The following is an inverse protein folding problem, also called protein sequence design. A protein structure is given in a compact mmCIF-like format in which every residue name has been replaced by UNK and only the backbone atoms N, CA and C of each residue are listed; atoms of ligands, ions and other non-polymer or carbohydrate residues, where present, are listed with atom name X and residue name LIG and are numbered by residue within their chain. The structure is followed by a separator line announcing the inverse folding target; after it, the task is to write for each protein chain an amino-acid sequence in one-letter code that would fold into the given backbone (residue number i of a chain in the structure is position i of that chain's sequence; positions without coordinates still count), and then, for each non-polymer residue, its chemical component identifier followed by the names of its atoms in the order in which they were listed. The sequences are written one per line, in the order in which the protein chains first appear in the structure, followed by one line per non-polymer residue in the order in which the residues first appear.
data_IF_144533117507
#
_entry.id   IF_144533117507
#
_cell.length_a   1.000
_cell.length_b   1.000
_cell.length_c   1.000
_cell.angle_alpha   90.00
_cell.angle_beta   90.00
_cell.angle_gamma   90.00
#
_symmetry.space_group_name_H-M   'P 1'
#
loop_
_entity.id
_entity.type
_entity.pdbx_description
1 polymer ?
#
# COMPACT_ATOMS: atom_id res chain seq x y z
N UNK A 1 19.91 -13.50 -14.08
CA UNK A 1 18.83 -12.74 -13.57
C UNK A 1 18.79 -13.58 -12.09
N UNK A 2 18.86 -13.14 -11.18
CA UNK A 2 19.26 -13.98 -9.99
C UNK A 2 17.28 -13.38 -9.58
N UNK A 3 16.89 -15.32 -9.26
CA UNK A 3 15.51 -14.98 -8.59
C UNK A 3 15.34 -14.80 -7.28
N UNK A 4 15.23 -13.22 -6.79
CA UNK A 4 15.18 -12.91 -5.77
C UNK A 4 13.97 -13.76 -5.19
N UNK A 5 13.75 -14.48 -4.24
CA UNK A 5 12.36 -15.17 -3.55
C UNK A 5 11.77 -13.91 -3.03
N UNK A 6 11.40 -12.63 -3.29
CA UNK A 6 11.49 -11.30 -2.33
C UNK A 6 11.03 -10.56 -3.50
N UNK A 7 9.96 -10.03 -3.55
CA UNK A 7 9.73 -8.51 -4.38
C UNK A 7 8.90 -7.42 -3.91
N UNK A 8 10.09 -6.29 -3.69
CA UNK A 8 9.13 -5.17 -3.10
C UNK A 8 8.46 -4.42 -4.50
N UNK A 9 7.40 -4.05 -3.77
CA UNK A 9 6.30 -3.17 -4.76
C UNK A 9 5.46 -2.47 -3.97
N UNK A 10 5.75 -1.27 -4.86
CA UNK A 10 5.00 0.13 -4.54
C UNK A 10 3.32 0.11 -5.29
N UNK A 11 2.29 0.67 -5.10
CA UNK A 11 1.29 1.00 -5.74
C UNK A 11 1.62 2.34 -6.16
N UNK A 12 0.53 2.73 -7.13
CA UNK A 12 1.17 4.03 -8.25
C UNK A 12 0.46 4.99 -7.30
N UNK A 13 -0.47 5.15 -6.30
CA UNK A 13 -0.63 6.13 -5.64
C UNK A 13 0.06 6.59 -4.37
N UNK A 14 0.94 5.80 -3.98
CA UNK A 14 2.46 6.34 -2.95
C UNK A 14 3.26 6.53 -3.96
N UNK A 15 3.15 6.18 -4.85
CA UNK A 15 4.35 6.92 -5.99
C UNK A 15 4.16 7.87 -6.48
N UNK A 16 2.96 8.61 -6.15
CA UNK A 16 2.71 9.69 -6.72
C UNK A 16 2.86 10.72 -5.50
N UNK A 17 2.32 10.53 -4.39
CA UNK A 17 2.52 10.74 -3.03
C UNK A 17 4.44 10.88 -2.55
N UNK A 18 5.06 10.05 -2.94
CA UNK A 18 6.74 10.62 -3.26
C UNK A 18 7.05 11.56 -4.48
N UNK A 19 6.17 11.99 -4.91
CA UNK A 19 6.57 12.88 -6.22
C UNK A 19 6.57 12.36 -7.28
N UNK A 20 6.46 10.96 -7.55
CA UNK A 20 6.31 10.47 -8.75
C UNK A 20 5.48 10.49 -9.28
N UNK A 21 5.42 10.65 -11.25
CA UNK A 21 4.21 10.58 -12.03
C UNK A 21 3.84 9.05 -12.16
N UNK A 22 2.66 8.89 -11.76
CA UNK A 22 2.25 7.56 -11.58
C UNK A 22 1.06 7.44 -13.30
N UNK A 23 1.12 8.12 -13.98
CA UNK A 23 0.72 8.26 -15.69
C UNK A 23 1.91 8.35 -16.49
N UNK A 24 3.42 8.55 -16.12
CA UNK A 24 4.06 8.33 -17.33
C UNK A 24 4.22 6.62 -17.95
N UNK A 25 4.76 7.08 -19.33
CA UNK A 25 4.77 6.00 -20.29
C UNK A 25 5.85 5.06 -20.16
N UNK A 26 6.98 5.83 -19.05
CA UNK A 26 8.34 5.02 -18.44
C UNK A 26 8.21 5.26 -17.39
N UNK A 27 8.84 4.44 -16.28
CA UNK A 27 9.18 4.31 -14.94
C UNK A 27 10.61 4.24 -15.03
N UNK A 28 11.42 5.10 -14.03
CA UNK A 28 10.36 5.74 -12.91
C UNK A 28 10.69 7.57 -13.18
N UNK A 29 9.69 8.31 -12.91
CA UNK A 29 9.38 9.53 -13.62
C UNK A 29 9.40 10.27 -12.09
N UNK A 30 9.94 10.82 -11.61
CA UNK A 30 10.31 12.32 -10.58
C UNK A 30 10.20 12.20 -9.39
N UNK A 31 10.24 10.60 -8.99
CA UNK A 31 10.48 10.70 -7.29
C UNK A 31 12.27 10.59 -7.18
N UNK A 32 12.50 11.84 -6.07
CA UNK A 32 13.60 11.96 -5.48
C UNK A 32 13.85 10.87 -4.62
N UNK A 33 12.96 9.99 -4.10
CA UNK A 33 12.85 9.06 -3.04
C UNK A 33 12.82 7.37 -3.38
N UNK A 34 12.45 6.99 -4.82
CA UNK A 34 12.25 5.62 -4.99
C UNK A 34 12.64 5.63 -6.40
N UNK A 35 13.28 6.34 -7.09
CA UNK A 35 13.64 6.45 -8.84
C UNK A 35 14.54 5.14 -8.84
N UNK A 36 15.77 5.75 -8.04
CA UNK A 36 16.58 4.79 -7.95
C UNK A 36 16.54 3.09 -7.63
N UNK A 37 15.88 2.97 -6.71
CA UNK A 37 15.69 1.55 -6.14
C UNK A 37 14.75 0.72 -7.47
N UNK A 38 13.50 1.83 -8.26
CA UNK A 38 13.01 1.48 -9.26
C UNK A 38 14.05 0.86 -10.74
N UNK A 39 15.14 2.31 -10.42
CA UNK A 39 15.86 1.78 -11.86
C UNK A 39 16.68 0.45 -11.51
N UNK A 40 17.20 0.00 -10.64
CA UNK A 40 18.37 -1.04 -10.03
C UNK A 40 17.13 -2.12 -9.88
N UNK A 41 15.98 -2.34 -10.27
CA UNK A 41 15.07 -3.42 -9.97
C UNK A 41 14.87 -3.97 -8.66
N UNK A 42 15.14 -2.60 -7.99
CA UNK A 42 14.45 -3.39 -6.37
C UNK A 42 13.49 -2.88 -6.12
N UNK A 43 12.74 -2.17 -6.64
CA UNK A 43 11.37 -1.84 -6.29
C UNK A 43 10.37 -1.85 -7.37
N UNK A 44 9.49 -2.48 -7.70
CA UNK A 44 8.11 -3.03 -8.80
C UNK A 44 6.85 -1.83 -8.19
N UNK A 45 6.64 -0.87 -9.44
CA UNK A 45 5.20 -0.10 -9.37
C UNK A 45 4.20 -1.04 -9.94
N UNK A 46 3.47 -1.50 -8.80
CA UNK A 46 2.15 -2.19 -9.72
C UNK A 46 1.18 -1.59 -10.82
N UNK A 47 0.37 -2.31 -11.10
CA UNK A 47 -0.70 -1.99 -12.02
C UNK A 47 -1.81 -1.57 -10.73
N UNK A 48 -2.54 -0.47 -11.50
CA UNK A 48 -3.43 0.29 -10.29
C UNK A 48 -4.30 -0.74 -9.91
N UNK A 49 -5.00 -0.61 -8.77
CA UNK A 49 -6.32 -1.84 -8.47
C UNK A 49 -7.35 -0.58 -8.51
N UNK A 50 -8.97 -1.45 -8.71
CA UNK A 50 -9.86 -0.87 -9.36
C UNK A 50 -10.59 -0.86 -7.99
N UNK A 51 -11.24 0.39 -8.23
CA UNK A 51 -12.08 1.40 -7.47
C UNK A 51 -12.55 2.62 -7.26
N UNK A 52 -13.32 3.98 -7.15
CA UNK A 52 -13.59 4.76 -6.58
C UNK A 52 -14.38 4.72 -5.07
N UNK A 53 -13.93 5.85 -4.52
CA UNK A 53 -14.30 6.11 -2.75
C UNK A 53 -16.07 6.24 -3.12
N UNK A 54 -16.44 6.65 -4.27
CA UNK A 54 -17.62 6.90 -4.18
C UNK A 54 -18.43 5.83 -4.81
N UNK A 55 -18.07 4.78 -4.66
CA UNK A 55 -18.83 3.82 -5.57
C UNK A 55 -19.77 3.01 -4.11
N UNK A 56 -21.02 2.74 -4.81
CA UNK A 56 -21.84 2.09 -3.83
C UNK A 56 -21.24 0.70 -3.40
N UNK A 57 -21.04 -0.01 -2.57
CA UNK A 57 -20.13 -0.88 -1.94
C UNK A 57 -20.87 -2.27 -2.49
N UNK A 58 -22.54 -2.16 -2.53
CA UNK A 58 -23.36 -2.65 -2.89
C UNK A 58 -23.55 -2.98 -4.26
N UNK A 59 -23.10 -2.64 -4.57
CA UNK A 59 -23.15 -2.62 -6.16
C UNK A 59 -21.36 -3.09 -6.84
N UNK A 60 -20.50 -3.18 -5.76
CA UNK A 60 -19.03 -3.44 -6.41
C UNK A 60 -19.20 -4.92 -6.80
N UNK A 61 -18.66 -5.47 -7.52
CA UNK A 61 -18.77 -6.92 -8.17
C UNK A 61 -17.32 -7.48 -7.37
N UNK A 62 -15.66 -6.81 -7.56
CA UNK A 62 -14.76 -6.67 -7.34
C UNK A 62 -14.59 -6.83 -5.96
N UNK A 63 -13.57 -8.70 -5.71
CA UNK A 63 -13.21 -8.32 -4.52
C UNK A 63 -12.38 -7.56 -3.93
N UNK A 64 -11.41 -7.43 -4.80
CA UNK A 64 -10.28 -6.28 -4.65
C UNK A 64 -11.06 -5.40 -4.22
N UNK A 65 -11.86 -4.67 -5.06
CA UNK A 65 -12.28 -3.44 -5.02
C UNK A 65 -13.11 -3.35 -3.25
N UNK A 66 -14.33 -3.88 -2.92
CA UNK A 66 -14.56 -4.13 -1.46
C UNK A 66 -13.81 -4.16 -1.15
N UNK A 67 -12.67 -5.03 -0.57
CA UNK A 67 -11.88 -5.24 -0.08
C UNK A 67 -11.05 -3.33 0.49
N UNK A 68 -11.45 -3.01 -0.44
CA UNK A 68 -10.80 -1.23 -0.12
C UNK A 68 -12.16 -0.27 0.15
N UNK A 69 -13.32 -0.70 0.21
CA UNK A 69 -14.12 -0.14 0.97
C UNK A 69 -14.03 -0.49 2.12
N UNK A 70 -14.21 -2.08 2.33
CA UNK A 70 -13.62 -2.48 3.75
C UNK A 70 -12.25 -1.89 4.67
N UNK A 71 -11.50 -1.48 3.95
CA UNK A 71 -9.85 -1.15 4.19
C UNK A 71 -10.06 0.51 5.24
N UNK A 72 -10.80 1.07 4.14
CA UNK A 72 -11.52 2.34 4.46
C UNK A 72 -12.27 2.73 5.57
N UNK A 73 -12.81 2.00 5.49
CA UNK A 73 -13.95 1.76 6.98
C UNK A 73 -13.25 1.67 8.04
N UNK A 74 -12.26 0.32 8.22
CA UNK A 74 -11.29 0.55 9.02
C UNK A 74 -10.42 1.06 9.57
N UNK A 75 -9.31 1.79 8.52
CA UNK A 75 -8.96 3.24 8.33
C UNK A 75 -9.51 4.27 9.42
N UNK A 76 -10.74 4.94 8.69
CA UNK A 76 -11.71 5.75 9.00
C UNK A 76 -12.17 5.66 10.65
N UNK A 77 -12.46 4.13 11.02
CA UNK A 77 -12.70 3.75 12.54
C UNK A 77 -11.52 4.38 13.45
N UNK A 78 -10.30 4.17 12.97
CA UNK A 78 -8.69 3.96 13.85
C UNK A 78 -8.40 5.60 13.55
N UNK A 79 -8.97 6.45 12.46
CA UNK A 79 -8.25 7.81 12.75
C UNK A 79 -8.74 8.89 13.50
N UNK A 80 -8.26 9.87 14.05
CA UNK A 80 -8.71 10.74 15.19
C UNK A 80 -9.39 11.98 14.05
N UNK A 81 -9.82 11.96 13.29
CA UNK A 81 -10.14 12.99 12.05
C UNK A 81 -10.99 12.40 10.93
N UNK A 82 -12.10 11.36 11.21
CA UNK A 82 -12.40 10.33 9.71
C UNK A 82 -13.29 11.48 8.97
N UNK A 83 -13.53 12.58 9.07
CA UNK A 83 -14.30 13.64 8.47
C UNK A 83 -13.86 14.36 7.61
N UNK A 84 -12.40 14.65 7.88
CA UNK A 84 -11.36 15.35 7.02
C UNK A 84 -10.45 14.99 6.29
N UNK A 85 -10.14 14.05 6.12
CA UNK A 85 -8.87 12.86 5.98
C UNK A 85 -9.31 11.64 4.99
N UNK A 86 -9.35 12.04 3.63
CA UNK A 86 -9.40 11.30 2.60
C UNK A 86 -8.40 10.12 3.03
N UNK A 87 -8.60 9.19 3.21
CA UNK A 87 -7.44 8.16 3.62
C UNK A 87 -7.71 7.06 2.33
N UNK A 88 -8.36 7.28 1.10
CA UNK A 88 -8.49 6.05 0.32
C UNK A 88 -7.48 5.40 -0.67
N UNK A 89 -6.59 6.33 -0.56
CA UNK A 89 -5.11 5.93 -1.77
C UNK A 89 -4.25 5.05 -0.58
N UNK A 90 -4.56 5.20 0.88
CA UNK A 90 -3.86 4.11 1.53
C UNK A 90 -4.59 2.47 1.30
N UNK A 91 -5.63 2.41 1.12
CA UNK A 91 -6.38 1.20 0.91
C UNK A 91 -5.93 0.44 -0.35
N UNK A 92 -5.18 1.37 -1.27
CA UNK A 92 -4.37 0.53 -2.19
C UNK A 92 -3.00 -0.97 -1.74
N UNK A 93 -2.88 -0.34 -1.11
CA UNK A 93 -1.99 -1.33 -0.40
C UNK A 93 -2.76 -2.52 0.16
N UNK A 94 -3.89 -2.69 0.34
CA UNK A 94 -4.72 -3.51 0.85
C UNK A 94 -5.57 -4.29 -0.28
N UNK A 95 -5.71 -3.49 -1.66
CA UNK A 95 -6.01 -4.24 -2.74
C UNK A 95 -5.15 -4.87 -3.27
N UNK A 96 -4.01 -4.32 -3.01
CA UNK A 96 -2.53 -4.95 -4.16
C UNK A 96 -2.10 -6.57 -3.12
N UNK A 97 -2.59 -6.04 -1.78
CA UNK A 97 -2.17 -7.38 -1.07
C UNK A 97 -3.50 -8.63 -1.86
N UNK A 98 -4.25 -7.97 -1.61
CA UNK A 98 -5.82 -9.37 -1.90
C UNK A 98 -5.49 -9.68 -3.60
N UNK A 99 -4.54 -8.55 -4.88
CA UNK A 99 -4.92 -9.32 -5.96
C UNK A 99 -3.57 -10.13 -5.97
N UNK A 100 -2.43 -9.98 -5.44
CA UNK A 100 -1.47 -10.74 -5.50
C UNK A 100 -1.60 -12.58 -4.73
N UNK A 101 -2.62 -12.07 -3.61
CA UNK A 101 -2.81 -13.41 -3.33
C UNK A 101 -4.33 -14.58 -4.06
N UNK A 102 -4.42 -13.52 -5.10
CA UNK A 102 -5.52 -14.00 -5.89
C UNK A 102 -4.64 -14.56 -7.22
N UNK A 103 -3.53 -14.31 -7.39
CA UNK A 103 -2.41 -14.58 -8.32
C UNK A 103 -2.02 -15.81 -8.27
N UNK A 104 -1.41 -16.29 -6.13
CA UNK A 104 -0.37 -16.84 -5.72
C UNK A 104 -1.15 -16.70 -4.64
N UNK A 105 -1.74 -17.89 -3.97
CA UNK A 105 -2.04 -18.42 -2.30
C UNK A 105 -0.85 -18.99 -2.04
N UNK A 106 -0.09 -19.19 -2.34
CA UNK A 106 1.20 -19.59 -1.52
C UNK A 106 2.35 -18.81 -1.75
N UNK A 107 2.51 -17.30 -1.16
CA UNK A 107 2.84 -16.36 -0.98
C UNK A 107 2.96 -15.97 0.90
N UNK A 108 3.62 -15.13 0.91
CA UNK A 108 3.75 -14.36 2.18
C UNK A 108 3.66 -12.29 1.98
N UNK A 109 2.77 -11.81 2.54
CA UNK A 109 2.48 -10.44 1.66
C UNK A 109 2.83 -10.02 3.25
N UNK A 110 4.09 -8.81 2.94
CA UNK A 110 4.60 -8.22 4.52
C UNK A 110 4.45 -6.36 4.24
N UNK A 111 3.45 -6.02 4.69
CA UNK A 111 3.16 -4.49 4.06
C UNK A 111 3.64 -3.63 5.34
N UNK A 112 5.03 -3.10 4.76
CA UNK A 112 5.83 -1.83 5.46
C UNK A 112 4.50 -0.78 5.69
N UNK A 113 4.43 0.04 7.17
CA UNK A 113 3.54 1.44 6.87
C UNK A 113 4.10 1.89 8.21
N UNK A 114 4.37 3.53 8.48
CA UNK A 114 3.73 4.33 9.02
C UNK A 114 2.52 4.66 10.04
N UNK A 115 1.59 3.77 8.97
CA UNK A 115 -0.09 4.84 9.26
C UNK A 115 -0.26 3.22 10.18
N UNK A 116 -1.01 3.89 11.04
CA UNK A 116 -1.47 2.71 12.10
C UNK A 116 -2.62 2.01 11.29
N UNK A 117 -3.33 3.05 11.39
CA UNK A 117 -5.07 2.59 10.29
C UNK A 117 -4.90 1.36 9.39
N UNK A 118 -4.19 1.62 8.00
CA UNK A 118 -3.59 0.94 7.32
C UNK A 118 -2.89 -0.59 8.39
N UNK A 119 -1.68 -0.32 8.86
CA UNK A 119 -1.44 -1.16 9.52
C UNK A 119 -2.74 -2.12 10.52
N UNK A 120 -3.72 -1.79 10.96
CA UNK A 120 -4.81 -2.40 11.37
C UNK A 120 -5.90 -2.71 10.33
N UNK A 121 -5.86 -2.29 8.95
CA UNK A 121 -6.43 -2.39 8.07
C UNK A 121 -6.25 -4.26 7.73
N UNK A 122 -4.57 -4.00 7.51
CA UNK A 122 -4.23 -5.26 6.63
C UNK A 122 -4.27 -6.41 7.57
N UNK A 123 -4.51 -6.01 8.63
CA UNK A 123 -4.18 -7.21 9.59
C UNK A 123 -5.92 -7.75 9.85
N UNK A 124 -6.55 -6.78 9.29
CA UNK A 124 -8.16 -7.53 9.82
C UNK A 124 -8.98 -7.31 8.15
N UNK A 125 -8.43 -6.79 7.53
CA UNK A 125 -9.68 -6.85 6.14
C UNK A 125 -8.82 -8.18 5.26
N UNK A 126 -7.75 -8.16 5.16
CA UNK A 126 -7.00 -9.51 4.39
C UNK A 126 -7.40 -10.93 4.65
N UNK A 127 -7.18 -11.36 6.19
CA UNK A 127 -7.92 -12.07 6.53
C UNK A 127 -9.07 -12.32 6.57
N UNK A 128 -10.20 -11.32 6.61
CA UNK A 128 -11.56 -11.60 6.42
C UNK A 128 -11.67 -12.38 4.85
N UNK A 129 -10.74 -11.97 3.73
CA UNK A 129 -10.84 -12.24 2.36
C UNK A 129 -10.64 -14.10 2.44
N UNK A 130 -9.83 -14.68 3.67
CA UNK A 130 -9.59 -15.86 3.29
C UNK A 130 -8.14 -16.13 3.37
N UNK A 131 -6.99 -14.74 3.46
CA UNK A 131 -5.47 -14.71 3.40
C UNK A 131 -4.91 -14.49 4.36
N UNK A 132 -4.31 -15.04 5.09
CA UNK A 132 -3.98 -15.57 6.39
C UNK A 132 -2.18 -15.50 6.27
N UNK A 133 -1.81 -15.37 5.11
CA UNK A 133 -0.14 -15.82 5.53
C UNK A 133 0.46 -13.86 5.31
N UNK A 134 -0.25 -13.14 6.08
CA UNK A 134 -0.27 -11.78 5.53
C UNK A 134 0.25 -11.17 6.98
N UNK A 135 1.24 -9.83 7.22
CA UNK A 135 1.96 -9.43 8.29
C UNK A 135 1.73 -7.69 8.01
N UNK A 136 1.46 -6.74 9.22
CA UNK A 136 1.71 -5.45 9.22
C UNK A 136 2.69 -4.87 9.58
N UNK A 137 4.04 -4.53 9.55
CA UNK A 137 5.05 -4.10 10.11
C UNK A 137 4.88 -2.48 9.96
N UNK A 138 3.89 -2.08 11.58
CA UNK A 138 3.95 -0.42 11.74
C UNK A 138 5.10 -0.43 12.42
N UNK A 139 5.97 1.23 11.95
CA UNK A 139 6.78 1.80 11.83
C UNK A 139 6.38 3.05 13.01
N UNK A 140 6.19 3.17 14.00
CA UNK A 140 5.64 4.48 14.57
C UNK A 140 6.42 5.98 14.30
N UNK A 141 6.36 6.88 13.36
CA UNK A 141 7.30 7.91 13.25
C UNK A 141 8.22 7.76 13.70
N UNK A 142 8.12 8.72 14.95
CA UNK A 142 9.45 8.89 16.04
C UNK A 142 10.83 7.70 16.33
N UNK A 143 10.16 6.22 16.38
CA UNK A 143 11.09 5.18 15.92
C UNK A 143 12.11 5.38 14.73
N UNK A 144 11.00 5.37 13.64
CA UNK A 144 12.08 5.36 12.08
C UNK A 144 12.83 6.08 12.09
N UNK A 145 13.26 7.05 13.04
CA UNK A 145 14.22 8.33 13.01
C UNK A 145 15.46 7.89 13.47
N UNK A 146 15.06 6.99 14.91
CA UNK A 146 16.01 6.60 15.35
C UNK A 146 16.76 4.91 14.56
N UNK A 147 15.85 4.40 13.86
CA UNK A 147 16.51 2.83 13.64
C UNK A 147 16.39 2.99 12.13
N UNK A 148 16.29 3.41 11.18
CA UNK A 148 17.10 4.12 10.04
C UNK A 148 17.60 5.25 10.07
N UNK A 149 18.69 6.07 10.48
CA UNK A 149 19.72 7.02 10.06
C UNK A 149 19.70 7.12 8.69
N UNK A 150 18.45 8.19 8.17
CA UNK A 150 18.23 8.89 6.85
C UNK A 150 18.95 10.13 6.82
N UNK A 151 20.10 9.95 5.51
CA UNK A 151 21.05 11.34 5.68
C UNK A 151 20.20 12.89 5.95
N UNK A 152 18.85 12.39 5.03
CA UNK A 152 18.14 14.18 5.01
C UNK A 152 17.12 13.59 5.93
N UNK A 153 16.04 14.82 6.71
CA UNK A 153 15.50 14.61 7.23
C UNK A 153 13.86 14.59 6.65
N UNK A 154 13.08 13.34 6.72
CA UNK A 154 11.89 13.69 6.15
C UNK A 154 11.00 14.74 7.36
N UNK A 155 10.87 15.84 6.45
CA UNK A 155 10.42 17.15 7.27
C UNK A 155 8.76 16.69 6.41
N UNK A 156 8.02 16.53 7.39
CA UNK A 156 6.48 16.15 7.60
C UNK A 156 5.89 17.82 7.65
#
# INVERSE_FOLDING_TARGET
MATSDVTLTLAPTMYAELGGDPTADVYPSGSKYVDEAIRDGWVHITDPVSGDIDDDPADVESVVEQARHDAHHVIAATTNHPQTVNEWDDTALVGVALRLFEQNERIRVIVHTTDRGLAKAIQVVVPHYGYYDVQARYYPPKDVKERFPVAENFIW
#
